data_IF_986916766968
#
_entry.id   IF_986916766968
#
_cell.length_a   1.000
_cell.length_b   1.000
_cell.length_c   1.000
_cell.angle_alpha   90.00
_cell.angle_beta   90.00
_cell.angle_gamma   90.00
#
_symmetry.space_group_name_H-M   'P 1'
#
loop_
_entity.id
_entity.type
_entity.pdbx_description
1 polymer ?
#
# COMPACT_ATOMS: atom_id res chain seq x y z
N UNK A 1 34.01 47.73 -18.11
CA UNK A 1 33.19 47.51 -16.41
C UNK A 1 32.19 47.43 -17.15
N UNK A 2 31.51 46.87 -17.50
CA UNK A 2 29.90 46.15 -18.06
C UNK A 2 29.22 45.30 -17.10
N UNK A 3 28.39 46.31 -16.69
CA UNK A 3 27.42 45.83 -15.84
C UNK A 3 26.35 44.70 -16.63
N UNK A 4 26.42 43.54 -16.80
CA UNK A 4 24.95 42.59 -17.25
C UNK A 4 24.08 42.40 -16.15
N UNK A 5 22.57 43.14 -16.42
CA UNK A 5 21.76 42.88 -15.46
C UNK A 5 21.41 41.61 -16.07
N UNK A 6 21.36 40.77 -14.76
CA UNK A 6 20.10 39.47 -14.54
C UNK A 6 18.74 39.81 -14.45
N UNK A 7 18.20 39.50 -14.86
CA UNK A 7 16.99 39.39 -15.05
C UNK A 7 16.49 37.73 -14.59
N UNK A 8 16.14 38.41 -13.27
CA UNK A 8 15.21 36.77 -12.36
C UNK A 8 13.98 36.98 -12.66
N UNK A 9 13.58 35.67 -13.67
CA UNK A 9 12.35 35.48 -14.19
C UNK A 9 11.67 34.55 -12.68
N UNK A 10 11.17 35.16 -11.63
CA UNK A 10 10.56 34.54 -10.60
C UNK A 10 9.36 33.77 -11.23
N UNK A 11 9.49 32.33 -11.38
CA UNK A 11 8.13 31.48 -11.24
C UNK A 11 7.32 31.57 -10.32
N UNK A 12 6.45 32.26 -10.19
CA UNK A 12 5.28 32.10 -9.40
C UNK A 12 5.14 30.52 -9.17
N UNK A 13 5.32 29.82 -8.07
CA UNK A 13 4.99 28.50 -7.83
C UNK A 13 2.98 28.68 -7.87
N UNK A 14 2.44 28.69 -8.88
CA UNK A 14 1.25 28.73 -8.55
C UNK A 14 1.16 27.11 -7.95
N UNK A 15 1.20 26.77 -6.82
CA UNK A 15 0.29 25.94 -5.96
C UNK A 15 -0.84 25.30 -6.78
N UNK A 16 -0.90 24.81 -7.49
CA UNK A 16 -1.90 23.90 -8.49
C UNK A 16 -2.93 23.52 -7.47
N UNK A 17 -3.93 24.30 -6.44
CA UNK A 17 -4.95 23.88 -5.68
C UNK A 17 -6.04 23.21 -6.91
N UNK A 18 -5.78 21.77 -6.90
CA UNK A 18 -6.66 20.83 -8.25
C UNK A 18 -8.00 21.12 -7.17
N UNK A 19 -8.68 21.91 -8.26
CA UNK A 19 -10.00 22.53 -7.83
C UNK A 19 -11.01 21.81 -7.96
N UNK A 20 -11.13 20.36 -8.58
CA UNK A 20 -11.85 18.86 -8.29
C UNK A 20 -11.56 17.80 -7.87
N UNK A 21 -10.18 18.21 -6.90
CA UNK A 21 -9.39 17.00 -5.48
C UNK A 21 -10.74 16.68 -4.67
N UNK A 22 -10.30 15.02 -4.64
CA UNK A 22 -11.20 14.87 -3.17
C UNK A 22 -9.93 15.32 -2.03
N UNK A 23 -11.09 15.56 -0.61
CA UNK A 23 -10.32 15.80 0.25
C UNK A 23 -9.01 14.74 0.62
N UNK A 24 -9.36 13.55 0.76
CA UNK A 24 -8.53 12.28 0.71
C UNK A 24 -8.33 11.59 -0.62
N UNK A 25 -7.07 11.43 -1.00
CA UNK A 25 -6.96 10.48 -2.03
C UNK A 25 -6.86 8.78 -1.51
N UNK A 26 -7.54 8.40 -2.72
CA UNK A 26 -7.61 6.65 -2.62
C UNK A 26 -5.82 6.25 -2.33
N UNK A 27 -5.04 5.34 -1.80
CA UNK A 27 -4.20 4.90 -1.64
C UNK A 27 -3.72 4.35 -3.00
N UNK A 28 -2.38 4.81 -2.99
CA UNK A 28 -1.43 4.32 -4.47
C UNK A 28 -1.25 3.34 -4.05
N UNK A 29 -1.42 2.82 -5.32
CA UNK A 29 -1.13 0.86 -5.59
C UNK A 29 0.46 0.87 -6.47
N UNK A 30 1.05 0.57 -5.99
CA UNK A 30 2.89 0.51 -6.43
C UNK A 30 3.18 -1.25 -6.57
N UNK A 31 3.60 -1.55 -8.01
CA UNK A 31 4.14 -3.30 -8.08
C UNK A 31 4.80 -3.33 -8.77
N UNK A 32 5.57 -4.39 -9.53
CA UNK A 32 6.56 -5.17 -10.59
C UNK A 32 5.73 -6.57 -10.63
N UNK A 33 6.15 -6.89 -12.04
CA UNK A 33 5.67 -7.86 -12.70
C UNK A 33 7.00 -8.69 -13.79
N UNK A 34 7.51 -9.48 -13.72
CA UNK A 34 7.91 -10.26 -14.83
C UNK A 34 7.14 -10.93 -15.66
N UNK A 35 7.29 -10.26 -16.98
CA UNK A 35 6.08 -10.85 -18.03
C UNK A 35 6.54 -12.15 -18.81
N UNK A 36 7.47 -12.90 -18.55
CA UNK A 36 8.30 -13.52 -19.16
C UNK A 36 8.67 -13.82 -20.47
N UNK A 37 9.54 -12.82 -20.82
CA UNK A 37 10.01 -12.77 -22.46
C UNK A 37 8.70 -11.54 -23.45
N UNK A 38 8.22 -10.31 -22.74
CA UNK A 38 7.05 -9.71 -23.34
C UNK A 38 7.77 -9.22 -25.20
N UNK A 39 6.92 -9.39 -26.20
CA UNK A 39 7.64 -8.87 -26.89
C UNK A 39 6.47 -9.13 -28.25
N UNK A 40 6.93 -9.24 -29.63
CA UNK A 40 5.65 -9.26 -30.28
C UNK A 40 4.91 -10.60 -30.29
N UNK A 41 5.49 -12.00 -30.31
CA UNK A 41 4.81 -13.21 -30.03
C UNK A 41 3.75 -13.33 -28.73
N UNK A 42 4.13 -12.59 -27.65
CA UNK A 42 3.36 -12.46 -26.75
C UNK A 42 2.01 -11.55 -26.89
N UNK A 43 2.34 -10.41 -27.33
CA UNK A 43 1.40 -9.34 -27.52
C UNK A 43 0.19 -9.47 -28.64
N UNK A 44 1.31 -10.70 -29.91
CA UNK A 44 -0.13 -11.16 -30.80
C UNK A 44 -0.67 -12.08 -30.05
N UNK A 45 -1.11 -12.33 -28.99
CA UNK A 45 -2.29 -13.24 -28.35
C UNK A 45 -3.29 -12.48 -27.27
N UNK A 46 -4.49 -12.30 -28.37
CA UNK A 46 -5.63 -11.46 -27.68
C UNK A 46 -5.65 -11.51 -25.94
N UNK A 47 -5.66 -13.34 -25.51
CA UNK A 47 -6.40 -13.45 -24.49
C UNK A 47 -4.99 -13.07 -23.41
N UNK A 48 -3.73 -12.87 -23.77
CA UNK A 48 -2.96 -12.64 -22.64
C UNK A 48 -3.05 -10.88 -22.80
N UNK A 49 -2.93 -10.91 -23.45
CA UNK A 49 -3.52 -8.78 -24.10
C UNK A 49 -4.37 -8.81 -22.62
N UNK A 50 -5.10 -9.40 -22.91
CA UNK A 50 -6.72 -8.62 -22.10
C UNK A 50 -6.34 -9.23 -20.51
N UNK A 51 -5.43 -10.41 -20.13
CA UNK A 51 -5.37 -10.26 -18.82
C UNK A 51 -4.10 -9.41 -18.71
N UNK A 52 -3.46 -8.86 -18.96
CA UNK A 52 -2.32 -7.80 -18.94
C UNK A 52 -2.61 -6.66 -18.65
N UNK A 53 -3.76 -6.44 -19.32
CA UNK A 53 -4.88 -5.10 -19.10
C UNK A 53 -5.83 -5.32 -17.76
N UNK A 54 -5.92 -6.01 -17.86
CA UNK A 54 -7.02 -6.80 -16.81
C UNK A 54 -6.41 -6.55 -14.85
N UNK A 55 -4.57 -6.81 -15.21
CA UNK A 55 -4.07 -7.10 -13.97
C UNK A 55 -3.44 -5.85 -14.06
N UNK A 56 -3.08 -5.11 -14.88
CA UNK A 56 -2.30 -3.62 -14.94
C UNK A 56 -3.27 -2.52 -14.94
N UNK A 57 -4.81 -2.62 -15.04
CA UNK A 57 -5.75 -1.68 -14.62
C UNK A 57 -5.89 -1.63 -12.88
N UNK A 58 -4.97 -2.65 -12.54
CA UNK A 58 -5.36 -2.10 -10.65
C UNK A 58 -4.46 -1.42 -10.13
N UNK A 59 -3.16 -1.40 -11.26
CA UNK A 59 -2.31 -0.21 -10.32
C UNK A 59 -2.35 1.22 -10.65
N UNK A 60 -1.88 1.79 -9.61
CA UNK A 60 -1.01 3.34 -10.06
C UNK A 60 0.03 3.30 -10.65
N UNK A 61 0.97 3.17 -10.50
CA UNK A 61 2.14 2.44 -10.73
C UNK A 61 2.79 1.14 -10.73
N UNK A 62 2.80 0.74 -12.34
CA UNK A 62 3.40 -0.80 -12.59
C UNK A 62 4.91 -0.80 -13.29
N UNK A 63 5.96 -1.91 -12.52
CA UNK A 63 7.14 -1.63 -13.62
C UNK A 63 7.18 -2.93 -14.08
N UNK A 64 6.84 -3.22 -15.32
CA UNK A 64 7.14 -4.74 -16.02
C UNK A 64 8.58 -4.65 -16.60
N UNK A 65 8.86 -6.02 -15.83
CA UNK A 65 10.29 -6.59 -16.45
C UNK A 65 10.27 -7.71 -17.45
N UNK A 66 11.42 -8.03 -17.96
CA UNK A 66 11.83 -9.18 -19.20
C UNK A 66 11.05 -8.62 -20.04
N UNK A 67 11.13 -7.18 -20.42
CA UNK A 67 10.70 -7.11 -22.17
C UNK A 67 11.68 -7.38 -23.01
N UNK A 68 11.67 -7.83 -24.05
CA UNK A 68 13.06 -8.23 -24.73
C UNK A 68 12.77 -7.87 -26.49
N UNK A 69 11.43 -7.12 -26.22
CA UNK A 69 11.18 -6.44 -27.98
C UNK A 69 12.13 -5.55 -28.41
N UNK A 70 13.11 -6.04 -29.80
CA UNK A 70 14.12 -5.53 -30.12
C UNK A 70 13.66 -3.96 -30.90
N UNK A 71 12.31 -4.17 -31.40
CA UNK A 71 11.70 -2.87 -31.87
C UNK A 71 10.99 -1.55 -30.92
N UNK A 72 10.96 -1.91 -29.78
CA UNK A 72 10.09 -1.17 -28.92
C UNK A 72 8.67 -1.04 -29.03
N UNK A 73 7.93 -2.02 -29.79
CA UNK A 73 6.72 -1.99 -30.25
C UNK A 73 5.86 -2.56 -29.25
N UNK A 74 6.43 -3.81 -28.62
CA UNK A 74 5.67 -4.51 -27.56
C UNK A 74 5.09 -3.72 -26.61
N UNK A 75 5.85 -2.76 -25.84
CA UNK A 75 5.09 -1.86 -24.63
C UNK A 75 4.73 -0.69 -25.05
N UNK A 76 4.47 -0.43 -26.49
CA UNK A 76 4.06 1.16 -26.91
C UNK A 76 2.45 0.12 -27.16
N UNK A 77 2.26 -1.13 -27.92
CA UNK A 77 0.82 -1.71 -27.77
C UNK A 77 0.18 -2.47 -26.76
N UNK A 78 1.01 -2.45 -25.50
CA UNK A 78 0.58 -2.72 -24.39
C UNK A 78 -0.28 -1.52 -23.79
N UNK A 79 0.40 -0.08 -24.06
CA UNK A 79 0.15 0.80 -23.52
C UNK A 79 -1.41 1.25 -24.23
N UNK A 80 -1.11 1.49 -25.89
CA UNK A 80 -2.45 2.07 -26.38
C UNK A 80 -3.73 0.65 -25.70
N UNK A 81 -3.49 -0.27 -25.65
CA UNK A 81 -4.54 -1.39 -24.97
C UNK A 81 -4.96 -1.32 -23.98
N UNK A 82 -3.56 -0.87 -22.91
CA UNK A 82 -4.10 -0.65 -21.44
C UNK A 82 -5.44 0.50 -21.57
N UNK A 83 -4.78 1.64 -22.08
CA UNK A 83 -5.60 3.24 -22.38
C UNK A 83 -6.95 3.18 -23.25
N UNK A 84 -7.19 1.90 -23.93
CA UNK A 84 -8.52 1.61 -24.31
C UNK A 84 -9.98 2.09 -23.75
N UNK A 85 -10.23 3.01 -23.98
CA UNK A 85 -11.32 3.34 -23.04
C UNK A 85 -11.19 4.25 -21.73
N UNK A 86 -9.95 4.16 -21.24
CA UNK A 86 -10.13 4.97 -20.15
C UNK A 86 -9.85 6.82 -20.22
N UNK A 87 -10.80 7.42 -19.06
CA UNK A 87 -10.91 8.89 -19.33
C UNK A 87 -9.32 8.67 -17.99
N UNK A 88 -9.00 8.34 -17.38
CA UNK A 88 -7.60 8.36 -16.56
C UNK A 88 -6.48 7.17 -17.27
N UNK A 89 -5.58 8.01 -17.91
CA UNK A 89 -4.84 7.12 -19.12
C UNK A 89 -3.93 6.64 -18.30
N UNK A 90 -3.11 5.66 -18.72
CA UNK A 90 -1.52 5.81 -18.01
C UNK A 90 -0.06 6.34 -18.75
N UNK A 91 0.77 6.67 -18.75
CA UNK A 91 1.94 7.03 -19.33
C UNK A 91 2.97 6.01 -19.28
N UNK A 92 4.16 5.73 -20.20
CA UNK A 92 5.14 5.09 -20.12
C UNK A 92 6.59 5.49 -20.25
N UNK A 93 6.92 5.03 -19.84
CA UNK A 93 8.83 5.33 -19.89
C UNK A 93 9.27 3.68 -20.01
N UNK A 94 10.83 3.73 -20.67
CA UNK A 94 11.02 2.36 -21.13
C UNK A 94 12.48 2.53 -20.66
N UNK A 95 13.70 1.76 -19.87
CA UNK A 95 15.11 1.63 -19.96
C UNK A 95 15.82 1.69 -21.27
N UNK A 96 16.61 1.60 -21.36
CA UNK A 96 17.59 1.43 -22.48
C UNK A 96 17.61 0.01 -22.49
N UNK A 97 18.53 -0.75 -23.59
CA UNK A 97 18.56 -2.46 -23.92
C UNK A 97 19.26 -3.08 -23.11
N UNK A 98 19.03 -3.72 -21.85
CA UNK A 98 20.46 -4.00 -21.03
C UNK A 98 20.59 -5.71 -20.74
N UNK A 99 22.09 -5.85 -20.52
CA UNK A 99 22.25 -7.16 -20.58
C UNK A 99 23.58 -7.32 -20.78
N UNK A 100 24.76 -8.28 -20.57
CA UNK A 100 25.65 -8.81 -20.92
C UNK A 100 26.01 -9.10 -22.74
N UNK A 101 25.15 -10.04 -23.07
CA UNK A 101 25.00 -10.50 -23.86
C UNK A 101 24.33 -10.24 -25.37
N UNK A 102 24.06 -10.63 -26.43
CA UNK A 102 23.21 -10.12 -27.39
C UNK A 102 22.02 -10.25 -26.71
N UNK A 103 21.50 -11.32 -25.65
CA UNK A 103 20.15 -11.21 -25.07
C UNK A 103 20.15 -9.89 -24.20
N UNK A 104 18.77 -9.21 -24.48
CA UNK A 104 18.67 -7.79 -23.91
C UNK A 104 17.49 -7.98 -23.16
N UNK A 105 17.46 -6.98 -22.45
CA UNK A 105 15.64 -7.09 -21.88
C UNK A 105 16.17 -5.10 -21.34
N UNK A 106 14.88 -4.69 -21.36
CA UNK A 106 14.04 -3.57 -20.58
C UNK A 106 13.15 -3.76 -19.44
N UNK A 107 13.35 -2.53 -18.58
CA UNK A 107 12.56 -2.33 -17.80
C UNK A 107 10.97 -1.23 -17.78
N UNK A 108 9.94 -1.26 -18.06
CA UNK A 108 8.44 -0.72 -18.59
C UNK A 108 8.33 0.19 -17.81
N UNK A 109 8.32 1.51 -17.17
CA UNK A 109 6.96 1.75 -16.41
C UNK A 109 5.98 2.57 -16.91
N UNK A 110 4.62 2.07 -16.48
CA UNK A 110 3.29 2.18 -17.09
C UNK A 110 2.75 3.14 -15.47
N UNK A 111 2.01 4.26 -15.30
CA UNK A 111 1.65 5.15 -14.13
C UNK A 111 0.11 5.79 -14.88
N UNK A 112 -0.58 5.97 -14.26
CA UNK A 112 -1.40 7.27 -14.10
C UNK A 112 -1.23 8.21 -13.83
N UNK A 113 -1.01 9.35 -14.89
CA UNK A 113 -0.91 10.80 -14.73
C UNK A 113 -1.83 11.23 -13.67
N UNK A 114 -3.14 11.13 -13.55
CA UNK A 114 -3.51 11.58 -12.53
C UNK A 114 -3.29 11.58 -10.94
N UNK A 115 -2.37 10.71 -10.53
CA UNK A 115 -1.81 10.20 -9.53
C UNK A 115 -0.91 10.50 -9.45
N UNK A 116 0.40 10.23 -10.22
CA UNK A 116 1.33 10.60 -9.98
C UNK A 116 2.32 11.24 -11.39
N UNK A 117 3.40 11.88 -11.26
CA UNK A 117 4.42 12.16 -12.41
C UNK A 117 5.58 11.83 -12.25
N UNK A 118 5.98 11.23 -12.92
CA UNK A 118 7.73 10.66 -13.15
C UNK A 118 8.56 11.86 -14.00
N UNK A 119 9.45 12.34 -12.59
CA UNK A 119 9.98 13.97 -12.62
C UNK A 119 11.44 13.90 -12.66
N UNK A 120 11.95 12.56 -12.79
CA UNK A 120 13.53 12.39 -13.34
C UNK A 120 13.64 10.75 -13.69
N UNK A 121 14.46 10.18 -14.42
CA UNK A 121 14.54 8.89 -14.42
C UNK A 121 16.84 8.61 -14.65
N UNK A 122 17.01 7.53 -14.33
CA UNK A 122 18.46 7.49 -13.79
C UNK A 122 18.59 5.92 -14.52
N UNK A 123 19.65 5.53 -14.86
CA UNK A 123 20.21 4.32 -15.53
C UNK A 123 21.51 4.40 -14.57
N UNK A 124 21.47 3.22 -13.58
CA UNK A 124 22.59 3.14 -12.29
C UNK A 124 23.79 2.46 -13.54
N UNK A 125 25.10 2.67 -13.45
CA UNK A 125 26.08 2.80 -14.32
C UNK A 125 26.99 2.17 -12.95
N UNK A 126 27.17 0.71 -13.83
CA UNK A 126 27.71 -0.43 -12.94
C UNK A 126 29.32 -0.67 -13.67
N UNK A 127 29.45 0.32 -14.79
CA UNK A 127 31.07 -0.19 -15.38
C UNK A 127 32.19 -0.23 -15.24
N UNK A 128 32.08 0.04 -13.42
CA UNK A 128 33.26 -0.33 -12.59
C UNK A 128 33.84 -1.43 -12.17
N UNK A 129 32.59 -2.28 -11.88
CA UNK A 129 32.08 -3.49 -11.24
C UNK A 129 31.94 -4.78 -11.91
N UNK A 130 30.68 -3.83 -12.55
CA UNK A 130 30.08 -4.72 -13.94
C UNK A 130 29.15 -5.90 -12.85
N UNK A 131 28.36 -5.73 -11.89
CA UNK A 131 27.81 -6.40 -10.76
C UNK A 131 26.73 -6.87 -11.67
N UNK A 132 25.54 -5.73 -12.02
CA UNK A 132 24.52 -6.20 -12.51
C UNK A 132 24.37 -7.24 -13.66
N UNK A 133 23.53 -8.04 -14.36
CA UNK A 133 23.15 -8.89 -15.40
C UNK A 133 22.20 -7.39 -16.42
N UNK A 134 20.98 -6.73 -15.33
CA UNK A 134 20.04 -5.88 -16.14
C UNK A 134 20.45 -4.53 -15.01
N UNK A 135 20.99 -3.73 -15.26
CA UNK A 135 21.57 -2.64 -14.60
C UNK A 135 20.24 -1.86 -14.27
N UNK A 136 19.84 -1.51 -13.17
CA UNK A 136 18.57 -0.52 -12.58
C UNK A 136 18.41 0.39 -12.98
N UNK A 137 16.98 0.75 -13.35
CA UNK A 137 16.74 1.99 -14.03
C UNK A 137 15.69 2.60 -13.51
N UNK A 138 16.20 3.73 -12.69
CA UNK A 138 15.28 4.25 -11.47
C UNK A 138 14.19 5.50 -12.30
N UNK A 139 13.25 5.58 -11.52
CA UNK A 139 12.05 6.45 -12.11
C UNK A 139 11.96 6.86 -10.60
N UNK A 140 11.79 8.24 -10.61
CA UNK A 140 11.75 9.59 -9.58
C UNK A 140 10.24 9.78 -9.78
N UNK A 141 9.27 9.41 -8.70
CA UNK A 141 7.79 9.96 -8.70
C UNK A 141 7.48 10.78 -7.64
N UNK A 142 6.70 11.80 -8.42
CA UNK A 142 6.18 13.16 -7.19
C UNK A 142 4.58 12.81 -7.67
N UNK A 143 3.83 12.62 -6.47
CA UNK A 143 2.04 13.22 -6.44
C UNK A 143 1.08 12.11 -5.24
N UNK A 144 -0.21 11.61 -5.41
CA UNK A 144 -0.55 11.63 -4.66
C UNK A 144 -0.51 10.04 -3.48
N UNK A 145 0.84 10.86 -2.88
CA UNK A 145 1.09 10.19 -1.65
C UNK A 145 0.98 11.20 -0.27
N UNK A 146 1.28 10.45 0.43
CA UNK A 146 1.12 11.00 2.00
C UNK A 146 2.37 11.84 1.99
N UNK A 147 2.01 13.34 2.57
CA UNK A 147 2.73 14.76 2.51
C UNK A 147 3.95 14.24 3.23
N UNK A 148 4.13 13.36 3.97
CA UNK A 148 5.51 12.78 4.17
C UNK A 148 6.27 12.22 3.29
N UNK A 149 6.03 12.39 2.00
CA UNK A 149 7.30 11.75 0.97
C UNK A 149 6.35 12.90 0.20
N UNK A 150 7.33 13.79 -0.18
CA UNK A 150 7.57 14.71 -1.58
C UNK A 150 7.70 14.35 -2.78
N UNK A 151 8.67 13.10 -3.02
CA UNK A 151 9.05 12.23 -3.97
C UNK A 151 9.79 11.05 -3.61
N UNK A 152 9.70 10.14 -4.39
CA UNK A 152 10.39 8.86 -4.17
C UNK A 152 11.27 8.21 -5.39
N UNK A 153 12.02 7.46 -5.12
CA UNK A 153 12.36 6.53 -6.43
C UNK A 153 11.54 5.22 -6.41
N UNK A 154 11.92 4.38 -7.56
CA UNK A 154 10.91 3.10 -8.03
C UNK A 154 12.45 2.72 -8.53
N UNK A 155 12.89 1.56 -8.20
CA UNK A 155 14.08 0.84 -8.29
C UNK A 155 13.85 -0.55 -9.35
N UNK A 156 13.69 -0.55 -9.97
CA UNK A 156 13.17 -2.01 -10.53
C UNK A 156 14.40 -2.92 -10.59
N UNK A 157 14.10 -3.89 -10.56
CA UNK A 157 15.10 -5.73 -10.36
C UNK A 157 15.39 -6.64 -11.13
N UNK A 158 15.36 -7.13 -12.23
CA UNK A 158 15.44 -8.42 -12.40
C UNK A 158 16.91 -9.27 -12.64
N UNK A 159 17.09 -10.03 -10.97
CA UNK A 159 18.35 -10.39 -11.41
C UNK A 159 19.25 -11.69 -12.63
N UNK A 160 20.31 -12.06 -12.30
CA UNK A 160 20.69 -13.66 -13.12
C UNK A 160 20.44 -14.09 -12.25
N UNK A 161 19.69 -15.70 -11.95
CA UNK A 161 19.63 -16.45 -10.79
C UNK A 161 20.83 -16.93 -10.54
N UNK A 162 21.61 -17.13 -11.00
CA UNK A 162 23.74 -17.68 -11.10
C UNK A 162 23.90 -16.45 -10.00
N UNK A 163 23.53 -14.99 -10.18
CA UNK A 163 24.30 -13.96 -9.56
C UNK A 163 23.26 -13.74 -8.38
N UNK A 164 22.17 -13.88 -8.07
CA UNK A 164 21.09 -12.91 -7.52
C UNK A 164 21.54 -13.18 -6.10
N UNK A 165 22.76 -13.49 -5.15
CA UNK A 165 22.94 -13.24 -4.02
C UNK A 165 24.08 -11.72 -4.34
N UNK A 166 24.51 -11.62 -5.44
CA UNK A 166 25.75 -10.54 -5.69
C UNK A 166 25.00 -9.46 -6.22
N UNK A 167 23.77 -9.30 -6.79
CA UNK A 167 23.21 -8.53 -7.88
C UNK A 167 22.14 -7.86 -6.47
N UNK A 168 21.93 -8.69 -5.63
CA UNK A 168 20.73 -8.23 -4.63
C UNK A 168 21.47 -7.46 -3.44
N UNK A 169 22.94 -8.17 -3.40
CA UNK A 169 23.98 -7.09 -2.60
C UNK A 169 24.32 -5.59 -2.76
N UNK A 170 23.98 -5.63 -4.23
CA UNK A 170 24.93 -4.73 -4.95
C UNK A 170 23.98 -3.43 -5.06
N UNK A 171 22.46 -3.62 -4.90
CA UNK A 171 21.51 -2.36 -4.85
C UNK A 171 21.51 -1.92 -3.51
N UNK A 172 22.30 -2.33 -2.19
CA UNK A 172 22.57 -1.08 -1.54
C UNK A 172 23.37 -0.31 -2.03
N UNK A 173 24.29 -0.36 -2.86
CA UNK A 173 25.16 0.65 -3.63
C UNK A 173 24.69 1.62 -4.62
N UNK A 174 23.74 1.07 -5.37
CA UNK A 174 22.47 1.61 -5.90
C UNK A 174 21.76 2.16 -5.08
N UNK A 175 21.02 1.92 -4.32
CA UNK A 175 20.43 2.90 -3.41
C UNK A 175 21.01 4.12 -2.46
N UNK A 176 22.69 4.02 -2.24
CA UNK A 176 23.76 4.78 -1.73
C UNK A 176 23.96 6.09 -2.49
N UNK A 177 24.03 5.38 -4.07
CA UNK A 177 24.76 5.98 -5.64
C UNK A 177 23.40 7.38 -5.30
N UNK A 178 22.36 6.70 -5.85
CA UNK A 178 20.57 7.27 -5.92
C UNK A 178 20.76 8.47 -4.91
N UNK A 179 20.92 8.18 -4.02
CA UNK A 179 20.80 8.98 -2.48
C UNK A 179 21.89 9.87 -2.58
N UNK A 180 23.42 9.82 -3.02
CA UNK A 180 24.15 10.87 -3.08
C UNK A 180 23.62 12.03 -4.39
N UNK A 181 22.93 11.28 -5.52
CA UNK A 181 22.71 12.04 -6.30
C UNK A 181 21.65 13.13 -6.59
N UNK A 182 20.29 12.58 -5.45
CA UNK A 182 19.12 12.66 -5.79
C UNK A 182 19.08 13.98 -4.05
N UNK A 183 19.20 13.09 -3.01
CA UNK A 183 19.23 13.41 -1.93
C UNK A 183 17.77 12.64 -1.41
N UNK A 184 17.56 12.10 -2.35
CA UNK A 184 15.69 11.34 -1.95
C UNK A 184 16.53 10.06 -0.61
N UNK A 185 15.57 10.07 -0.10
CA UNK A 185 16.13 8.68 0.54
C UNK A 185 15.11 7.80 0.87
N UNK A 186 13.41 8.41 0.30
CA UNK A 186 12.34 7.30 0.18
C UNK A 186 12.40 6.25 -0.91
N UNK A 187 12.77 5.22 -0.88
CA UNK A 187 12.86 4.55 -1.90
C UNK A 187 12.22 3.10 -1.87
N UNK A 188 11.77 2.68 -2.99
CA UNK A 188 10.91 1.43 -3.32
C UNK A 188 11.58 0.32 -4.55
N UNK A 189 12.28 -0.63 -4.19
CA UNK A 189 13.03 -1.51 -4.62
C UNK A 189 12.04 -2.74 -5.07
N UNK A 190 12.05 -2.95 -6.25
CA UNK A 190 11.03 -4.15 -6.68
C UNK A 190 11.29 -5.12 -7.79
N UNK A 191 10.81 -5.97 -7.78
CA UNK A 191 10.95 -6.93 -8.92
C UNK A 191 11.01 -8.50 -9.09
N UNK A 192 11.42 -9.41 -9.55
CA UNK A 192 12.26 -10.90 -9.65
C UNK A 192 13.82 -10.68 -8.88
N UNK A 193 14.10 -10.58 -7.77
CA UNK A 193 15.12 -10.51 -7.07
C UNK A 193 15.74 -12.29 -7.07
N UNK A 194 14.62 -13.32 -7.83
CA UNK A 194 15.31 -15.02 -7.48
C UNK A 194 15.35 -14.71 -6.23
N UNK A 195 15.39 -13.97 -5.01
CA UNK A 195 15.90 -14.39 -3.66
C UNK A 195 14.88 -15.47 -2.97
N UNK A 196 14.95 -16.67 -3.16
CA UNK A 196 14.96 -17.71 -2.62
C UNK A 196 14.67 -19.04 -3.42
N UNK A 197 14.84 -20.15 -2.68
CA UNK A 197 14.94 -21.55 -3.14
C UNK A 197 16.18 -21.88 -3.67
N UNK A 198 16.31 -22.40 -5.18
CA UNK A 198 18.08 -22.61 -4.76
C UNK A 198 18.67 -21.81 -5.58
N UNK A 199 18.34 -20.45 -5.40
CA UNK A 199 19.00 -19.50 -5.91
C UNK A 199 19.63 -18.28 -4.60
N UNK A 200 19.13 -18.20 -3.75
CA UNK A 200 19.31 -17.40 -2.57
C UNK A 200 18.47 -18.67 -1.08
N UNK A 201 19.68 -19.03 -0.94
CA UNK A 201 19.30 -20.32 0.47
C UNK A 201 19.56 -19.00 2.07
N UNK A 202 19.14 -19.99 2.75
CA UNK A 202 19.05 -19.23 4.26
C UNK A 202 20.52 -18.74 4.67
N UNK A 203 21.49 -19.20 4.75
CA UNK A 203 22.71 -19.23 5.19
C UNK A 203 22.79 -17.61 3.99
N UNK A 204 22.93 -17.53 2.95
CA UNK A 204 23.27 -16.59 1.77
C UNK A 204 22.62 -14.94 2.61
N UNK A 205 21.31 -14.86 2.60
CA UNK A 205 20.62 -13.68 3.62
C UNK A 205 21.64 -13.04 4.47
N UNK A 206 22.59 -13.76 5.05
CA UNK A 206 23.71 -13.00 6.53
C UNK A 206 24.30 -12.59 5.58
N UNK A 207 24.51 -12.92 3.50
CA UNK A 207 25.90 -12.39 3.11
C UNK A 207 25.04 -10.88 1.82
N UNK A 208 23.45 -11.25 2.35
CA UNK A 208 23.55 -9.85 1.48
C UNK A 208 23.01 -8.58 2.30
N UNK A 209 23.94 -7.42 1.98
CA UNK A 209 23.47 -6.07 2.95
C UNK A 209 22.29 -5.98 2.44
N UNK A 210 21.60 -5.77 1.75
CA UNK A 210 20.23 -5.13 1.56
C UNK A 210 19.22 -6.12 2.59
N UNK A 211 19.32 -7.29 2.96
CA UNK A 211 18.65 -7.61 4.02
C UNK A 211 19.08 -7.36 5.33
N UNK A 212 20.90 -7.27 5.70
CA UNK A 212 21.24 -7.03 6.98
C UNK A 212 21.32 -5.84 7.38
N UNK A 213 21.05 -4.83 6.56
CA UNK A 213 20.94 -3.62 6.96
C UNK A 213 19.51 -3.00 7.22
N UNK A 214 19.70 -2.45 8.40
CA UNK A 214 18.38 -1.91 8.83
C UNK A 214 17.67 -1.07 8.35
N UNK A 215 18.58 -0.39 7.20
CA UNK A 215 17.82 0.49 6.74
C UNK A 215 16.25 0.25 5.49
N UNK A 216 17.00 -1.11 5.23
CA UNK A 216 15.92 -1.88 4.39
C UNK A 216 15.00 -2.66 4.91
N UNK A 217 13.74 -2.44 4.76
CA UNK A 217 12.62 -3.20 4.83
C UNK A 217 11.92 -4.19 3.90
N UNK A 218 12.09 -5.47 4.57
CA UNK A 218 11.48 -6.35 3.34
C UNK A 218 9.98 -6.58 3.45
N UNK A 219 9.26 -6.14 2.38
CA UNK A 219 7.52 -5.96 2.54
C UNK A 219 7.09 -7.75 2.05
N UNK A 220 7.87 -8.49 1.19
CA UNK A 220 7.48 -9.54 0.70
C UNK A 220 8.08 -10.75 1.71
N UNK A 221 7.47 -11.51 2.78
CA UNK A 221 7.83 -12.70 3.70
C UNK A 221 8.97 -13.95 2.61
N UNK A 222 9.92 -14.42 2.96
CA UNK A 222 10.77 -15.32 2.65
C UNK A 222 9.58 -16.94 2.15
N UNK A 223 8.19 -16.73 2.94
CA UNK A 223 7.55 -17.85 2.72
C UNK A 223 6.26 -17.57 1.62
N UNK A 224 6.65 -16.64 1.20
CA UNK A 224 5.30 -15.96 -0.43
C UNK A 224 5.49 -16.57 -1.59
N UNK A 225 4.87 -17.68 -2.34
CA UNK A 225 4.91 -17.77 -3.64
C UNK A 225 4.62 -16.89 -4.44
N UNK A 226 5.58 -16.51 -5.22
CA UNK A 226 5.38 -15.22 -6.66
C UNK A 226 5.62 -16.09 -7.68
N UNK A 227 5.07 -16.99 -8.00
CA UNK A 227 5.62 -18.29 -8.79
C UNK A 227 4.08 -18.58 -9.48
N UNK A 228 3.88 -18.81 -10.78
CA UNK A 228 2.07 -19.36 -11.45
C UNK A 228 2.71 -20.95 -11.77
N UNK A 229 4.11 -21.25 -11.88
CA UNK A 229 3.99 -22.45 -12.24
C UNK A 229 5.35 -23.20 -11.57
N UNK A 230 5.63 -24.48 -11.70
CA UNK A 230 6.78 -25.06 -11.01
C UNK A 230 7.06 -25.04 -10.05
N UNK A 231 7.24 -24.22 -9.43
CA UNK A 231 7.82 -24.08 -7.92
C UNK A 231 6.83 -23.65 -7.14
N UNK A 232 7.24 -23.25 -5.63
CA UNK A 232 6.42 -22.41 -4.68
C UNK A 232 7.93 -21.74 -4.20
N UNK A 233 7.82 -20.57 -4.60
CA UNK A 233 9.35 -19.28 -4.66
C UNK A 233 8.91 -18.33 -4.11
N UNK A 234 9.32 -17.19 -3.24
CA UNK A 234 9.59 -16.10 -2.93
C UNK A 234 10.35 -15.27 -3.88
N UNK A 235 10.22 -14.98 -5.34
CA UNK A 235 11.30 -14.81 -6.03
C UNK A 235 11.46 -13.08 -6.48
N UNK A 236 9.83 -12.44 -6.57
CA UNK A 236 9.66 -11.16 -6.43
C UNK A 236 9.37 -10.29 -5.00
N UNK A 237 10.36 -10.07 -4.98
CA UNK A 237 10.21 -8.92 -3.63
C UNK A 237 9.62 -7.69 -3.96
N UNK A 238 9.38 -6.57 -2.47
CA UNK A 238 9.00 -5.48 -2.44
C UNK A 238 9.73 -5.28 -1.54
N UNK A 239 11.31 -4.12 -1.35
CA UNK A 239 12.03 -3.65 -0.35
C UNK A 239 11.71 -2.31 -0.27
N UNK A 240 11.78 -1.28 1.24
CA UNK A 240 11.33 0.01 1.30
C UNK A 240 12.53 0.63 1.95
N UNK A 241 12.95 1.51 1.18
CA UNK A 241 13.64 2.49 2.44
C UNK A 241 13.58 3.54 2.60
N UNK A 242 14.14 4.45 3.80
CA UNK A 242 13.32 6.00 4.24
C UNK A 242 12.49 5.77 5.05
N UNK A 243 12.13 6.20 6.19
CA UNK A 243 11.89 6.58 7.42
C UNK A 243 10.15 7.08 6.91
N UNK A 244 9.84 7.98 5.82
CA UNK A 244 8.81 8.32 5.30
C UNK A 244 8.17 7.49 4.76
N UNK A 245 9.11 6.86 3.63
CA UNK A 245 8.50 5.53 2.61
C UNK A 245 7.82 4.33 3.66
N UNK A 246 8.77 3.89 4.68
CA UNK A 246 8.12 2.97 5.64
C UNK A 246 6.47 3.55 6.18
N UNK A 247 6.80 4.78 6.62
CA UNK A 247 5.93 4.88 7.74
C UNK A 247 4.60 5.39 6.78
N UNK A 248 4.65 5.43 5.66
CA UNK A 248 3.32 5.76 4.43
C UNK A 248 3.02 3.99 3.90
N UNK A 249 3.98 3.45 4.01
CA UNK A 249 3.68 2.02 3.58
C UNK A 249 2.76 1.42 4.38
N UNK A 250 1.34 0.52 3.85
CA UNK A 250 0.29 -0.25 4.56
C UNK A 250 1.12 -1.46 4.93
N UNK A 251 0.77 -1.86 6.06
CA UNK A 251 1.39 -3.09 6.20
C UNK A 251 0.46 -4.27 5.82
N UNK A 252 1.25 -5.36 5.55
CA UNK A 252 0.47 -6.33 5.19
C UNK A 252 -0.23 -6.42 3.78
N UNK A 253 -0.04 -5.21 2.83
CA UNK A 253 -0.60 -5.13 1.41
C UNK A 253 0.33 -5.20 0.49
N UNK A 254 1.86 -5.60 1.29
CA UNK A 254 2.76 -6.39 0.35
C UNK A 254 2.40 -7.70 -0.04
N UNK A 255 1.90 -8.07 -1.48
CA UNK A 255 2.39 -9.44 -1.51
C UNK A 255 1.71 -9.48 -3.44
N UNK A 256 1.95 -10.64 -3.67
CA UNK A 256 1.76 -11.10 -4.47
C UNK A 256 0.33 -11.39 -5.36
N UNK A 257 -0.36 -10.69 -6.11
CA UNK A 257 -1.75 -10.67 -7.04
C UNK A 257 -1.59 -12.00 -7.60
N UNK A 258 -2.37 -13.19 -7.09
CA UNK A 258 -2.59 -14.09 -8.15
C UNK A 258 -4.02 -14.10 -9.39
N UNK A 259 -3.51 -13.65 -10.11
CA UNK A 259 -4.41 -12.72 -11.07
C UNK A 259 -5.22 -13.94 -12.07
N UNK A 260 -4.58 -15.71 -12.10
CA UNK A 260 -5.70 -16.74 -11.97
C UNK A 260 -6.82 -16.78 -11.35
N UNK A 261 -6.73 -16.80 -9.70
CA UNK A 261 -7.17 -16.57 -8.96
C UNK A 261 -8.68 -15.95 -9.12
N UNK A 262 -8.18 -14.51 -9.33
CA UNK A 262 -8.79 -13.29 -9.40
C UNK A 262 -9.70 -13.30 -10.15
N UNK A 263 -8.91 -13.90 -11.46
CA UNK A 263 -9.63 -13.92 -12.73
C UNK A 263 -10.39 -14.87 -13.09
N UNK A 264 -10.75 -15.84 -12.00
CA UNK A 264 -11.13 -17.24 -12.04
C UNK A 264 -10.50 -17.76 -13.97
N UNK A 265 -8.99 -17.70 -14.11
CA UNK A 265 -8.65 -18.15 -14.86
C UNK A 265 -8.26 -20.30 -14.43
N UNK A 266 -8.23 -20.84 -15.04
CA UNK A 266 -8.40 -22.35 -14.87
C UNK A 266 -7.68 -22.90 -16.36
N UNK A 267 -7.37 -22.43 -16.96
CA UNK A 267 -6.51 -23.04 -18.41
C UNK A 267 -4.76 -22.51 -18.36
N UNK A 268 -4.53 -23.69 -17.52
CA UNK A 268 -3.07 -23.73 -17.44
C UNK A 268 -1.66 -23.20 -18.88
N UNK A 269 -2.63 -23.36 -19.87
CA UNK A 269 -1.88 -23.09 -20.79
C UNK A 269 -1.87 -21.25 -21.25
N UNK A 270 -3.09 -20.59 -20.96
CA UNK A 270 -3.14 -19.21 -20.97
C UNK A 270 -2.26 -18.82 -20.06
N UNK A 271 -2.10 -19.31 -18.82
CA UNK A 271 -1.88 -18.88 -17.08
C UNK A 271 -0.18 -18.96 -17.84
N UNK A 272 0.50 -20.17 -18.19
CA UNK A 272 1.79 -20.24 -18.88
C UNK A 272 2.26 -19.09 -19.55
N UNK A 273 1.11 -18.71 -20.44
CA UNK A 273 1.57 -18.03 -21.94
C UNK A 273 1.47 -16.41 -20.89
N UNK A 274 0.60 -16.77 -20.25
CA UNK A 274 0.86 -15.16 -19.77
C UNK A 274 2.11 -14.42 -18.88
N UNK A 275 2.72 -15.40 -17.75
CA UNK A 275 3.87 -14.97 -17.37
C UNK A 275 3.94 -16.64 -15.99
N UNK A 276 5.21 -17.00 -15.82
CA UNK A 276 5.78 -18.01 -14.67
C UNK A 276 5.49 -17.11 -13.47
N UNK A 277 5.20 -15.69 -13.66
CA UNK A 277 5.47 -15.17 -12.43
C UNK A 277 4.09 -13.91 -11.66
N UNK A 278 3.53 -14.19 -10.57
CA UNK A 278 2.72 -13.29 -10.07
C UNK A 278 3.49 -11.90 -10.39
N UNK A 279 2.72 -10.62 -10.40
CA UNK A 279 2.99 -9.11 -10.01
C UNK A 279 2.82 -9.41 -8.28
N UNK A 280 4.16 -8.31 -7.71
CA UNK A 280 3.73 -8.36 -6.51
C UNK A 280 3.19 -6.39 -6.12
N UNK A 281 2.38 -6.21 -5.22
CA UNK A 281 2.33 -4.90 -5.44
C UNK A 281 2.20 -4.37 -3.56
N UNK A 282 2.08 -3.49 -3.32
CA UNK A 282 1.62 -2.94 -2.37
C UNK A 282 1.15 -1.52 -2.36
N UNK A 283 0.59 -1.52 -1.14
CA UNK A 283 -0.03 0.30 -0.64
C UNK A 283 0.56 1.28 -0.34
N UNK A 284 0.72 1.69 -0.84
CA UNK A 284 1.07 3.68 -0.25
C UNK A 284 -0.32 4.47 0.12
N UNK A 285 -0.03 4.95 1.47
CA UNK A 285 -1.02 6.51 2.12
C UNK A 285 -1.43 7.31 0.78
N UNK A 286 -2.64 7.52 0.46
CA UNK A 286 -2.74 8.60 -0.50
C UNK A 286 -2.42 9.93 0.03
N UNK A 287 -2.49 11.15 -0.95
CA UNK A 287 -2.71 12.46 -0.25
C UNK A 287 -3.95 13.10 0.98
N UNK A 288 -3.44 13.43 1.96
CA UNK A 288 -4.53 14.47 2.32
C UNK A 288 -4.56 15.94 2.09
N UNK A 289 -5.54 16.65 1.83
CA UNK A 289 -5.42 17.94 1.61
C UNK A 289 -4.74 18.64 2.54
N UNK A 290 -3.89 19.83 2.68
CA UNK A 290 -3.52 20.28 3.89
C UNK A 290 -4.03 20.93 4.54
N UNK A 291 -3.97 20.68 6.15
CA UNK A 291 -4.84 21.56 7.15
C UNK A 291 -5.69 20.30 7.53
N UNK A 292 -6.54 19.39 6.62
CA UNK A 292 -7.73 18.68 6.68
C UNK A 292 -7.64 18.04 8.36
N UNK A 293 -6.24 17.24 8.48
CA UNK A 293 -5.59 17.03 10.32
C UNK A 293 -5.74 17.96 11.09
N UNK A 294 -5.98 19.41 10.99
CA UNK A 294 -6.12 19.76 11.96
C UNK A 294 -7.65 20.37 12.30
N UNK A 295 -8.35 19.47 11.44
CA UNK A 295 -10.00 20.06 11.59
C UNK A 295 -10.77 18.91 11.91
N UNK A 296 -10.18 17.53 11.60
CA UNK A 296 -10.88 16.45 11.73
C UNK A 296 -9.99 15.10 12.32
N UNK A 297 -11.22 14.83 13.34
CA UNK A 297 -10.29 13.56 13.61
C UNK A 297 -10.92 12.48 13.43
N UNK A 298 -10.41 11.36 12.37
CA UNK A 298 -11.58 10.09 12.49
C UNK A 298 -11.43 8.82 13.29
N UNK A 299 -12.49 8.29 13.36
CA UNK A 299 -12.74 7.11 14.63
C UNK A 299 -13.44 6.04 13.45
N UNK A 300 -12.97 4.94 14.04
CA UNK A 300 -13.62 3.85 13.63
C UNK A 300 -14.34 3.11 14.74
N UNK A 301 -15.83 2.46 14.79
CA UNK A 301 -16.63 2.31 15.41
C UNK A 301 -17.38 1.22 15.76
N UNK A 302 -17.51 0.12 16.38
CA UNK A 302 -18.34 -1.00 16.07
C UNK A 302 -19.58 -0.82 17.08
N UNK A 303 -21.03 -1.17 16.78
CA UNK A 303 -22.30 -0.79 17.46
C UNK A 303 -23.03 -1.91 17.36
N UNK A 304 -23.82 -2.26 18.23
CA UNK A 304 -25.15 -3.07 18.03
C UNK A 304 -26.11 -2.35 18.99
N UNK A 305 -27.19 -2.60 18.46
CA UNK A 305 -28.38 -2.08 18.44
C UNK A 305 -29.38 -2.78 19.31
N UNK A 306 -30.37 -2.52 20.42
CA UNK A 306 -30.73 -2.86 21.83
C UNK A 306 -32.22 -2.82 21.78
N UNK A 307 -33.02 -2.69 22.29
CA UNK A 307 -34.48 -2.37 22.53
C UNK A 307 -34.40 -2.33 24.06
N UNK A 308 -34.71 -1.46 24.78
CA UNK A 308 -35.00 -0.98 26.13
C UNK A 308 -36.52 0.00 26.44
N UNK A 309 -36.95 -0.26 27.26
CA UNK A 309 -38.53 0.36 27.04
C UNK A 309 -37.83 2.06 28.00
N UNK A 310 -38.86 3.17 27.93
CA UNK A 310 -38.59 4.32 28.47
C UNK A 310 -38.26 4.34 29.80
N UNK A 311 -38.86 3.84 31.03
CA UNK A 311 -38.60 3.37 32.30
C UNK A 311 -37.84 2.77 32.40
N UNK A 312 -36.84 1.85 31.75
CA UNK A 312 -35.63 1.30 32.01
C UNK A 312 -34.17 2.07 31.93
N UNK A 313 -34.26 2.89 30.77
CA UNK A 313 -33.34 4.34 30.68
C UNK A 313 -33.30 4.87 31.07
N UNK A 314 -34.57 5.31 31.58
CA UNK A 314 -34.99 6.32 32.84
C UNK A 314 -34.19 6.08 34.13
N UNK A 315 -34.35 4.64 34.63
CA UNK A 315 -34.10 4.21 35.97
C UNK A 315 -31.86 4.08 35.80
N UNK A 316 -31.68 3.96 35.02
CA UNK A 316 -30.55 3.79 34.17
C UNK A 316 -29.54 5.21 34.52
N UNK A 317 -30.08 6.00 33.80
CA UNK A 317 -29.72 7.39 33.70
C UNK A 317 -29.57 7.79 35.22
N UNK A 318 -30.28 7.64 35.81
CA UNK A 318 -30.40 7.56 37.46
C UNK A 318 -29.04 6.64 38.40
N UNK A 319 -28.54 5.38 37.92
CA UNK A 319 -27.88 5.05 38.18
C UNK A 319 -26.84 5.01 38.19
N UNK A 320 -26.19 5.47 37.32
CA UNK A 320 -24.81 5.56 36.57
C UNK A 320 -23.94 6.15 37.61
N UNK A 321 -22.48 5.59 37.47
CA UNK A 321 -21.32 6.19 38.33
C UNK A 321 -20.94 7.87 37.73
N UNK A 322 -20.04 8.19 38.82
CA UNK A 322 -19.56 9.59 38.33
C UNK A 322 -18.70 9.37 37.36
N UNK A 323 -17.91 8.09 37.19
CA UNK A 323 -16.37 8.19 35.84
C UNK A 323 -17.68 8.11 35.03
N UNK A 324 -18.84 8.02 34.47
CA UNK A 324 -19.39 8.24 33.14
C UNK A 324 -19.58 9.73 32.98
N UNK A 325 -19.67 10.12 31.58
CA UNK A 325 -20.09 11.24 31.32
C UNK A 325 -21.69 11.00 30.88
N UNK A 326 -22.77 11.81 31.47
CA UNK A 326 -23.99 11.47 31.11
C UNK A 326 -24.73 12.49 30.57
N UNK A 327 -24.77 12.48 29.47
CA UNK A 327 -26.19 13.60 28.66
C UNK A 327 -27.21 13.30 28.55
N UNK A 328 -28.29 13.57 29.79
CA UNK A 328 -29.41 13.06 29.71
C UNK A 328 -30.94 14.12 29.32
N UNK A 329 -31.32 14.59 28.38
CA UNK A 329 -32.36 15.57 28.09
C UNK A 329 -33.85 14.56 27.93
N UNK A 330 -34.67 14.94 27.40
CA UNK A 330 -36.04 14.74 27.88
C UNK A 330 -36.75 13.67 27.44
N UNK A 331 -36.02 13.62 25.61
CA UNK A 331 -36.16 11.88 24.79
C UNK A 331 -34.62 11.04 24.68
N UNK A 332 -33.35 11.83 25.38
CA UNK A 332 -32.49 11.08 24.46
C UNK A 332 -31.59 10.72 26.06
N UNK A 333 -30.70 10.01 26.33
CA UNK A 333 -29.70 9.83 27.05
C UNK A 333 -28.26 9.19 26.27
N UNK A 334 -27.45 9.95 26.62
CA UNK A 334 -25.85 9.53 26.11
C UNK A 334 -24.84 9.13 27.43
N UNK A 335 -24.63 8.12 27.12
CA UNK A 335 -23.78 7.59 28.06
C UNK A 335 -21.99 7.60 27.57
N UNK A 336 -21.15 8.45 28.09
CA UNK A 336 -19.62 7.95 27.57
C UNK A 336 -18.50 7.92 28.55
N UNK A 337 -17.94 6.65 28.27
CA UNK A 337 -16.61 6.86 29.03
C UNK A 337 -15.33 6.61 28.45
N UNK A 338 -14.06 6.65 28.57
CA UNK A 338 -12.93 6.29 27.98
C UNK A 338 -12.18 5.36 28.88
N UNK A 339 -11.80 4.18 27.91
CA UNK A 339 -11.13 3.30 28.33
C UNK A 339 -9.56 2.95 28.14
N UNK A 340 -8.42 2.21 28.17
CA UNK A 340 -7.22 2.20 27.68
C UNK A 340 -7.35 0.83 26.57
N UNK A 341 -7.91 -0.19 26.92
CA UNK A 341 -8.13 -1.33 26.21
C UNK A 341 -8.67 -1.77 25.80
N UNK A 342 -9.23 -2.75 24.27
CA UNK A 342 -10.90 -3.35 24.68
C UNK A 342 -10.99 -4.05 25.35
N UNK A 343 -10.03 -4.84 26.03
CA UNK A 343 -9.51 -5.41 27.80
C UNK A 343 -10.65 -5.35 28.40
N UNK A 344 -10.24 -3.46 28.60
CA UNK A 344 -11.14 -2.81 29.63
C UNK A 344 -12.33 -2.29 29.70
N UNK A 345 -12.53 -2.55 27.99
CA UNK A 345 -13.95 -2.02 27.63
C UNK A 345 -15.16 -3.15 28.04
N UNK A 346 -14.72 -4.04 27.31
CA UNK A 346 -15.76 -5.33 27.57
C UNK A 346 -15.75 -5.70 29.21
N UNK A 347 -14.81 -5.46 29.98
CA UNK A 347 -14.67 -5.54 31.73
C UNK A 347 -15.91 -4.53 32.43
N UNK A 348 -15.76 -3.16 31.75
CA UNK A 348 -16.68 -2.20 32.20
C UNK A 348 -18.12 -2.32 31.64
N UNK A 349 -18.25 -2.85 30.43
CA UNK A 349 -19.63 -3.73 29.71
C UNK A 349 -20.72 -4.73 30.46
N UNK A 350 -19.79 -5.87 30.73
CA UNK A 350 -19.92 -6.75 31.68
C UNK A 350 -20.62 -6.15 33.31
N UNK A 351 -20.10 -5.04 33.57
CA UNK A 351 -20.20 -4.47 34.83
C UNK A 351 -21.43 -4.09 34.63
N UNK A 352 -21.86 -2.72 33.28
CA UNK A 352 -23.02 -2.29 33.03
C UNK A 352 -24.18 -3.00 32.63
N UNK A 353 -24.04 -4.34 32.26
CA UNK A 353 -24.79 -5.36 31.71
C UNK A 353 -25.17 -5.71 33.37
N UNK A 354 -24.64 -6.38 34.27
CA UNK A 354 -24.80 -7.08 35.26
C UNK A 354 -25.55 -6.08 36.65
N UNK A 355 -25.42 -4.90 35.83
CA UNK A 355 -26.19 -3.38 36.84
C UNK A 355 -27.82 -3.49 36.24
N UNK A 356 -27.45 -3.01 34.85
CA UNK A 356 -28.73 -2.84 34.11
C UNK A 356 -29.28 -3.65 32.71
N UNK A 357 -29.28 -4.92 33.31
CA UNK A 357 -29.49 -6.50 32.31
C UNK A 357 -30.74 -5.81 31.13
N UNK A 358 -31.81 -4.96 31.44
CA UNK A 358 -32.84 -4.97 30.90
C UNK A 358 -32.77 -3.39 29.70
N UNK A 359 -31.75 -2.85 29.94
CA UNK A 359 -30.80 -1.78 28.96
C UNK A 359 -29.81 -2.39 28.19
N UNK A 360 -29.00 -2.96 29.02
CA UNK A 360 -27.61 -3.26 28.16
C UNK A 360 -27.86 -5.20 28.64
N UNK A 361 -28.34 -5.54 27.84
CA UNK A 361 -28.60 -7.35 27.81
C UNK A 361 -27.15 -7.79 27.85
N UNK A 362 -27.01 -8.74 28.11
CA UNK A 362 -25.12 -9.64 27.86
C UNK A 362 -24.85 -10.00 26.84
N UNK A 363 -26.07 -10.40 25.99
CA UNK A 363 -25.67 -10.61 24.37
C UNK A 363 -25.60 -10.00 23.86
N UNK A 364 -25.93 -8.85 23.97
CA UNK A 364 -25.25 -7.23 23.37
C UNK A 364 -23.81 -7.22 23.34
N UNK A 365 -22.92 -7.39 24.88
CA UNK A 365 -21.88 -7.27 25.02
C UNK A 365 -20.99 -8.39 25.01
N UNK A 366 -21.86 -9.80 24.36
CA UNK A 366 -21.21 -10.89 23.94
C UNK A 366 -20.56 -10.95 22.29
N UNK A 367 -21.95 -10.06 21.72
CA UNK A 367 -21.38 -10.08 20.24
C UNK A 367 -20.78 -8.54 19.88
N UNK A 368 -20.45 -7.66 20.95
CA UNK A 368 -19.22 -6.25 20.89
C UNK A 368 -17.78 -7.37 21.45
N UNK A 369 -17.50 -8.06 22.10
CA UNK A 369 -16.83 -8.71 22.19
C UNK A 369 -16.25 -9.85 21.07
N UNK A 370 -17.37 -10.33 20.61
CA UNK A 370 -17.16 -11.09 19.05
C UNK A 370 -16.34 -10.43 18.54
N UNK A 371 -17.41 -9.02 18.15
CA UNK A 371 -16.64 -8.64 17.00
C UNK A 371 -15.49 -7.67 16.75
N UNK A 372 -15.11 -7.82 18.08
CA UNK A 372 -13.51 -7.42 18.82
C UNK A 372 -12.56 -8.04 18.55
N UNK A 373 -13.30 -9.61 18.71
CA UNK A 373 -12.17 -10.36 18.56
C UNK A 373 -11.77 -11.00 17.17
N UNK A 374 -12.72 -10.43 16.52
CA UNK A 374 -12.39 -10.84 14.81
C UNK A 374 -12.04 -9.60 14.39
N UNK A 375 -11.29 -8.73 14.79
CA UNK A 375 -10.52 -7.66 14.20
C UNK A 375 -11.39 -6.34 13.97
N UNK A 376 -12.31 -5.84 14.49
CA UNK A 376 -13.57 -5.37 14.23
C UNK A 376 -12.90 -4.02 14.28
N UNK A 377 -12.13 -3.85 15.32
CA UNK A 377 -11.46 -2.15 15.56
C UNK A 377 -9.58 -2.09 15.05
N UNK A 378 -9.55 -3.27 14.25
CA UNK A 378 -7.38 -3.42 14.76
C UNK A 378 -7.81 -3.60 12.78
N UNK A 379 -8.01 -2.32 11.97
CA UNK A 379 -8.04 -2.36 10.77
C UNK A 379 -6.44 -1.14 10.91
N UNK A 380 -5.52 -2.14 10.58
CA UNK A 380 -4.28 -1.38 10.69
C UNK A 380 -3.71 -0.37 9.60
N UNK A 381 -4.99 -0.54 8.58
CA UNK A 381 -4.67 0.34 7.55
C UNK A 381 -5.32 1.91 7.73
N UNK A 382 -6.58 1.76 8.87
CA UNK A 382 -6.83 2.97 9.31
C UNK A 382 -5.81 3.72 10.83
N UNK A 383 -4.58 3.16 10.71
CA UNK A 383 -3.88 3.39 12.02
C UNK A 383 -2.85 3.81 11.41
N UNK A 384 -2.21 5.18 12.51
CA UNK A 384 -0.43 5.40 11.87
C UNK A 384 0.44 4.72 11.87
N UNK A 385 1.73 4.56 11.25
CA UNK A 385 2.52 3.16 12.35
C UNK A 385 3.40 3.21 13.50
N UNK A 386 2.71 2.67 14.08
CA UNK A 386 3.28 1.91 15.91
C UNK A 386 2.12 2.93 16.38
N UNK A 387 0.88 2.94 16.16
CA UNK A 387 0.21 3.93 16.90
C UNK A 387 -1.17 2.44 17.15
N UNK A 388 -0.58 1.80 18.49
CA UNK A 388 -1.41 0.89 19.77
C UNK A 388 -2.43 2.19 19.92
N UNK A 389 -3.58 1.97 19.43
CA UNK A 389 -4.56 2.97 19.82
C UNK A 389 -4.93 2.57 21.72
N UNK A 390 -4.84 3.59 22.68
CA UNK A 390 -4.50 3.65 23.97
C UNK A 390 -5.59 3.97 24.66
N UNK A 391 -6.83 4.54 23.55
CA UNK A 391 -7.72 4.91 24.27
C UNK A 391 -9.27 5.09 23.68
N UNK A 392 -9.99 4.31 23.84
CA UNK A 392 -11.29 3.77 23.03
C UNK A 392 -12.48 4.61 24.25
N UNK A 393 -13.27 4.93 23.35
CA UNK A 393 -14.33 5.43 23.64
C UNK A 393 -16.03 4.71 23.93
N UNK A 394 -16.25 4.04 25.04
CA UNK A 394 -17.88 3.71 24.71
C UNK A 394 -18.83 4.42 25.11
N UNK A 395 -19.79 4.51 24.03
CA UNK A 395 -20.84 4.98 24.28
C UNK A 395 -22.31 4.36 24.31
N UNK A 396 -23.36 4.81 25.39
CA UNK A 396 -24.52 4.15 25.14
C UNK A 396 -25.47 5.22 25.22
N UNK A 397 -25.84 5.18 23.34
CA UNK A 397 -26.92 5.81 23.36
C UNK A 397 -28.23 5.23 23.28
N UNK A 398 -29.12 6.12 23.96
CA UNK A 398 -30.71 6.10 24.06
C UNK A 398 -31.83 7.03 23.64
N UNK A 399 -32.78 6.12 23.09
CA UNK A 399 -34.22 7.13 22.84
C UNK A 399 -35.47 6.94 23.23
N UNK A 400 -35.74 6.93 24.64
CA UNK A 400 -36.99 6.81 25.52
C UNK A 400 -37.71 6.78 24.68
N UNK A 401 -38.19 7.58 23.65
CA UNK A 401 -39.46 7.38 23.15
C UNK A 401 -39.58 6.19 22.04
N UNK A 402 -38.88 5.93 21.47
CA UNK A 402 -38.36 4.81 20.75
C UNK A 402 -38.44 3.66 20.75
N UNK A 403 -38.17 3.95 22.29
CA UNK A 403 -37.90 2.36 23.32
C UNK A 403 -36.32 1.87 22.72
N UNK A 404 -35.39 2.34 21.92
CA UNK A 404 -34.08 2.04 21.43
C UNK A 404 -32.70 2.83 22.16
N UNK A 405 -31.88 1.80 21.74
CA UNK A 405 -30.23 2.21 22.27
C UNK A 405 -29.78 1.62 21.92
N UNK A 406 -28.29 1.99 21.11
CA UNK A 406 -26.85 1.90 20.35
C UNK A 406 -25.88 1.47 21.59
N UNK A 407 -25.47 0.91 21.79
CA UNK A 407 -24.13 0.46 22.28
C UNK A 407 -23.04 0.58 21.46
N UNK A 408 -21.83 1.47 21.49
CA UNK A 408 -20.58 1.43 20.63
C UNK A 408 -19.54 1.09 21.49
N UNK A 409 -18.20 0.81 20.89
CA UNK A 409 -17.09 1.03 20.96
C UNK A 409 -16.53 1.61 19.88
N UNK A 410 -15.43 3.17 20.11
CA UNK A 410 -15.07 3.58 18.62
C UNK A 410 -13.08 4.13 19.38
N UNK A 411 -12.51 4.01 18.63
CA UNK A 411 -10.97 4.28 18.68
C UNK A 411 -11.09 5.41 17.41
N UNK A 412 -10.04 6.22 17.74
CA UNK A 412 -9.45 7.37 16.64
C UNK A 412 -8.58 6.61 15.72
N UNK A 413 -8.68 7.17 14.41
CA UNK A 413 -8.08 6.55 13.11
C UNK A 413 -6.99 7.68 12.82
N UNK A 414 -6.34 7.48 11.71
CA UNK A 414 -6.04 8.12 10.70
C UNK A 414 -6.50 8.69 9.61
N UNK A 415 -6.26 10.05 9.09
CA UNK A 415 -7.10 10.15 7.81
C UNK A 415 -7.11 9.24 6.83
N UNK A 416 -5.75 8.95 6.37
CA UNK A 416 -5.32 8.17 5.62
C UNK A 416 -5.53 6.74 6.14
#
# INVERSE_FOLDING_TARGET
MELKAYFWTVALLTMGVNTHGTTVEAPLRVGAWNLQRLGPTKMSKPAVVQVFVQVMRRFDIIVLLEVTDASGEAPVQLLDALNEGLTDTYNLTISARLGRTSYKEQYAFYWKSSRVTAVSTFQYNDDANDVFQFEPFIVVFEGSVDSRVSRFGLVPIHTKPTDAVAEVDGLVDVYDSFRTFTSIEDVIILGDYNAGCDYVGGADYDNIRLYTDPRFTWMISDHVDTTTKGTTCPYDRIVVAGSNMVAISYKYTAGPYYYDEALGITDDDLITDVSDHYPVEMLLRGSVVPGTESVVAPNTCISVSLGASASEITALAQSLSPNQEVCSIQDLMLVTWTVNSTSTAITSLRSLSSSAPDVVPIQAVDVLEYKISQGGLQDITLHAEGGTTSSYTVSLLCQKSQGSCTLSLSTPTSIN
#
